data_IF_569010221146
#
_entry.id   IF_569010221146
#
_cell.length_a   1.000
_cell.length_b   1.000
_cell.length_c   1.000
_cell.angle_alpha   90.00
_cell.angle_beta   90.00
_cell.angle_gamma   90.00
#
_symmetry.space_group_name_H-M   'P 1'
#
loop_
_entity.id
_entity.type
_entity.pdbx_description
1 polymer ?
#
# COMPACT_ATOMS: atom_id res chain seq x y z
N UNK A 1 -8.14 -23.34 -14.33
CA UNK A 1 -7.63 -23.03 -12.57
C UNK A 1 -7.10 -24.46 -12.18
N UNK A 2 -5.64 -24.10 -11.93
CA UNK A 2 -5.26 -25.33 -11.29
C UNK A 2 -4.82 -25.87 -10.37
N UNK A 3 -4.75 -24.99 -8.87
CA UNK A 3 -5.63 -25.32 -8.01
C UNK A 3 -6.29 -24.02 -7.21
N UNK A 4 -7.15 -25.01 -5.98
CA UNK A 4 -7.73 -24.17 -5.08
C UNK A 4 -6.81 -22.70 -4.41
N UNK A 5 -7.62 -21.95 -4.54
CA UNK A 5 -6.65 -20.11 -4.06
C UNK A 5 -6.61 -21.15 -2.46
N UNK A 6 -7.33 -21.49 -1.89
CA UNK A 6 -6.97 -21.89 -0.22
C UNK A 6 -5.90 -22.97 -0.15
N UNK A 7 -5.55 -23.35 -1.22
CA UNK A 7 -4.34 -24.15 -1.65
C UNK A 7 -2.93 -23.28 -2.17
N UNK A 8 -2.74 -21.96 -2.52
CA UNK A 8 -1.71 -21.57 -2.72
C UNK A 8 -1.04 -20.65 -1.23
N UNK A 9 0.15 -21.23 -1.80
CA UNK A 9 1.40 -20.77 -0.75
C UNK A 9 1.36 -19.02 -0.55
N UNK A 10 0.38 -18.55 0.68
CA UNK A 10 0.59 -17.08 0.91
C UNK A 10 1.21 -16.56 1.75
N UNK A 11 1.72 -17.14 2.72
CA UNK A 11 2.75 -17.35 3.88
C UNK A 11 3.41 -18.18 4.41
N UNK A 12 4.05 -17.88 5.26
CA UNK A 12 5.68 -18.88 5.43
C UNK A 12 4.81 -20.53 6.83
N UNK A 13 3.49 -19.83 7.42
CA UNK A 13 3.10 -20.62 7.92
C UNK A 13 2.28 -21.78 7.26
N UNK A 14 1.76 -21.41 5.84
CA UNK A 14 0.95 -22.03 4.84
C UNK A 14 1.55 -23.60 4.73
N UNK A 15 3.19 -23.20 4.53
CA UNK A 15 4.40 -23.98 4.20
C UNK A 15 4.39 -25.33 5.68
N UNK A 16 4.41 -24.84 7.02
CA UNK A 16 4.31 -26.08 7.64
C UNK A 16 3.10 -26.80 8.03
N UNK A 17 2.06 -26.22 8.04
CA UNK A 17 0.62 -26.64 8.14
C UNK A 17 0.57 -27.43 7.02
N UNK A 18 0.60 -27.35 6.05
CA UNK A 18 0.53 -28.10 4.73
C UNK A 18 1.46 -29.21 5.00
N UNK A 19 2.49 -29.19 5.48
CA UNK A 19 3.08 -30.53 5.27
C UNK A 19 2.91 -31.41 6.36
N UNK A 20 2.35 -30.45 7.44
CA UNK A 20 1.97 -31.57 8.80
C UNK A 20 0.91 -32.26 8.17
N UNK A 21 -0.05 -31.63 7.49
CA UNK A 21 -1.28 -32.17 7.02
C UNK A 21 -1.17 -33.47 6.18
N UNK A 22 0.03 -33.25 5.82
CA UNK A 22 0.95 -34.46 4.85
C UNK A 22 1.30 -35.29 5.87
N UNK A 23 1.49 -35.13 6.58
CA UNK A 23 2.22 -36.63 7.65
C UNK A 23 3.84 -35.98 8.00
N UNK A 24 4.36 -35.52 7.62
CA UNK A 24 5.25 -34.75 8.11
C UNK A 24 5.44 -34.67 9.52
N UNK A 25 6.67 -35.03 10.30
CA UNK A 25 7.10 -34.42 11.35
C UNK A 25 7.05 -33.01 11.86
N UNK A 26 6.67 -31.92 12.45
CA UNK A 26 6.82 -30.87 12.97
C UNK A 26 8.12 -30.44 12.94
N UNK A 27 8.93 -30.74 13.08
CA UNK A 27 9.88 -30.85 13.37
C UNK A 27 10.89 -30.47 12.08
N UNK A 28 10.72 -31.54 11.10
CA UNK A 28 10.74 -31.62 9.79
C UNK A 28 10.27 -30.42 8.99
N UNK A 29 8.71 -30.20 9.59
CA UNK A 29 7.87 -29.16 8.40
C UNK A 29 8.74 -27.59 9.03
N UNK A 30 8.88 -27.05 9.79
CA UNK A 30 9.36 -26.19 10.25
C UNK A 30 10.67 -26.16 9.70
N UNK A 31 11.68 -26.89 9.86
CA UNK A 31 13.09 -26.90 9.08
C UNK A 31 12.72 -26.34 7.41
N UNK A 32 12.21 -27.34 6.61
CA UNK A 32 11.63 -26.99 5.23
C UNK A 32 11.19 -25.61 5.49
N UNK A 33 10.05 -25.20 5.59
CA UNK A 33 9.54 -23.93 5.51
C UNK A 33 10.47 -22.89 6.07
N UNK A 34 11.31 -22.41 7.32
CA UNK A 34 12.70 -22.16 7.72
C UNK A 34 13.65 -22.21 6.16
N UNK A 35 14.16 -22.76 5.54
CA UNK A 35 14.75 -22.66 4.20
C UNK A 35 13.96 -21.92 3.25
N UNK A 36 12.73 -22.63 3.25
CA UNK A 36 11.88 -21.87 2.18
C UNK A 36 11.67 -20.51 2.03
N UNK A 37 11.20 -20.16 3.35
CA UNK A 37 10.88 -18.44 3.38
C UNK A 37 12.15 -17.29 3.79
N UNK A 38 13.34 -18.30 3.88
CA UNK A 38 14.79 -17.65 3.68
C UNK A 38 15.35 -17.49 2.53
N UNK A 39 14.57 -17.88 1.05
CA UNK A 39 15.17 -18.15 0.06
C UNK A 39 16.10 -18.87 -0.87
N UNK A 40 16.50 -19.83 0.21
CA UNK A 40 17.44 -21.25 0.40
C UNK A 40 17.53 -22.18 -0.26
N UNK A 41 15.86 -22.00 -0.23
CA UNK A 41 15.26 -23.25 -1.19
C UNK A 41 15.07 -24.32 -0.48
N UNK A 42 14.91 -25.70 -1.69
CA UNK A 42 14.58 -27.15 -0.96
C UNK A 42 16.07 -28.05 -1.07
N UNK A 43 16.77 -28.75 -0.25
CA UNK A 43 18.13 -30.01 -0.42
C UNK A 43 16.89 -30.75 -1.04
N UNK A 44 18.36 -31.56 -1.46
CA UNK A 44 17.67 -33.16 -2.35
C UNK A 44 16.95 -33.72 -1.19
N UNK A 45 17.25 -33.71 0.43
CA UNK A 45 16.76 -34.29 1.59
C UNK A 45 15.44 -34.11 1.77
N UNK A 46 15.69 -32.71 1.53
CA UNK A 46 13.83 -32.31 1.75
C UNK A 46 12.72 -32.40 1.02
N UNK A 47 13.37 -32.65 -0.63
CA UNK A 47 12.65 -32.84 -1.40
C UNK A 47 11.96 -34.14 -1.43
N UNK A 48 13.17 -35.29 -1.12
CA UNK A 48 12.57 -36.59 -1.26
C UNK A 48 11.91 -36.94 -0.12
N UNK A 49 11.43 -36.30 1.13
CA UNK A 49 10.72 -35.66 2.20
C UNK A 49 9.44 -36.17 1.84
N UNK A 50 9.54 -34.47 1.51
CA UNK A 50 8.01 -33.92 0.46
C UNK A 50 7.56 -35.17 -0.19
N UNK A 51 8.23 -35.46 -0.95
CA UNK A 51 8.06 -36.77 -1.92
C UNK A 51 7.15 -38.36 -1.23
N UNK A 52 8.25 -38.85 -0.21
CA UNK A 52 7.55 -39.62 0.35
C UNK A 52 5.87 -39.75 1.38
N UNK A 53 5.93 -38.39 1.22
CA UNK A 53 4.73 -38.19 1.92
C UNK A 53 3.53 -36.87 1.13
N UNK A 54 3.93 -37.42 -0.25
CA UNK A 54 2.48 -36.99 -0.83
C UNK A 54 2.53 -35.69 -1.27
N UNK A 55 3.42 -34.89 -1.47
CA UNK A 55 3.70 -33.89 -1.96
C UNK A 55 3.56 -33.43 -3.46
N UNK A 56 2.77 -33.01 -3.86
CA UNK A 56 2.83 -32.74 -5.20
C UNK A 56 3.62 -31.75 -5.35
N UNK A 57 4.33 -32.21 -6.96
CA UNK A 57 5.74 -31.40 -7.49
C UNK A 57 5.64 -30.06 -7.79
N UNK A 58 4.24 -29.71 -8.07
CA UNK A 58 3.67 -28.13 -8.36
C UNK A 58 3.78 -27.56 -6.82
N UNK A 59 4.38 -28.21 -5.49
CA UNK A 59 4.45 -27.72 -4.59
C UNK A 59 5.60 -27.75 -4.27
N UNK A 60 6.14 -28.16 -4.61
CA UNK A 60 7.83 -28.16 -4.39
C UNK A 60 8.23 -27.82 -5.79
N UNK A 61 7.96 -27.26 -6.43
CA UNK A 61 8.33 -26.01 -7.64
C UNK A 61 8.30 -24.83 -6.78
N UNK A 62 6.78 -24.60 -6.46
CA UNK A 62 6.29 -23.35 -6.17
C UNK A 62 7.73 -23.34 -4.68
N UNK A 63 7.52 -23.35 -3.55
CA UNK A 63 8.83 -23.33 -2.68
C UNK A 63 10.17 -22.91 -2.85
N UNK A 64 10.59 -23.64 -4.23
CA UNK A 64 12.17 -23.17 -4.94
C UNK A 64 12.22 -21.97 -5.33
N UNK A 65 10.75 -21.80 -5.62
CA UNK A 65 10.48 -19.92 -6.37
C UNK A 65 10.87 -19.09 -5.38
N UNK A 66 10.10 -19.59 -4.00
CA UNK A 66 10.12 -18.35 -3.31
C UNK A 66 11.61 -17.73 -2.61
N UNK A 67 11.60 -16.73 -2.68
CA UNK A 67 12.68 -15.93 -2.02
C UNK A 67 12.92 -15.31 -0.42
N UNK A 68 11.62 -14.92 -0.30
CA UNK A 68 11.29 -14.46 0.97
C UNK A 68 10.16 -14.71 1.17
N UNK A 69 9.41 -14.77 2.67
CA UNK A 69 7.81 -14.89 3.06
C UNK A 69 7.99 -14.59 4.71
N UNK A 70 7.02 -14.16 4.67
CA UNK A 70 6.31 -13.20 6.35
C UNK A 70 5.65 -14.04 7.05
N UNK A 71 5.02 -13.98 8.34
CA UNK A 71 4.48 -15.15 9.02
C UNK A 71 2.98 -14.39 8.69
N UNK A 72 2.31 -15.71 8.81
CA UNK A 72 1.02 -14.93 8.76
C UNK A 72 0.04 -13.98 9.25
N UNK A 73 0.72 -14.47 10.85
CA UNK A 73 0.62 -12.91 12.08
C UNK A 73 0.62 -11.44 11.32
N UNK A 74 2.05 -11.52 10.97
CA UNK A 74 3.02 -10.25 10.42
C UNK A 74 1.63 -9.62 9.05
N UNK A 75 1.48 -10.84 8.76
CA UNK A 75 0.44 -10.47 7.00
C UNK A 75 -0.60 -9.89 7.54
N UNK A 76 -1.48 -10.71 8.69
CA UNK A 76 -2.68 -10.31 9.04
C UNK A 76 -2.76 -9.09 9.58
N UNK A 77 -1.94 -8.61 10.59
CA UNK A 77 -1.68 -7.45 11.03
C UNK A 77 -1.57 -6.29 10.06
N UNK A 78 -0.90 -6.09 9.11
CA UNK A 78 -0.55 -5.13 7.80
C UNK A 78 -2.15 -5.05 7.35
N UNK A 79 -2.90 -6.48 7.23
CA UNK A 79 -3.81 -6.47 5.77
C UNK A 79 -5.18 -5.66 6.85
N UNK A 80 -5.14 -6.02 8.07
CA UNK A 80 -6.56 -5.55 9.12
C UNK A 80 -6.17 -3.61 9.19
N UNK A 81 -4.92 -3.67 9.13
CA UNK A 81 -4.74 -1.98 9.07
C UNK A 81 -5.03 -1.57 7.44
N UNK A 82 -4.66 -1.87 6.94
CA UNK A 82 -5.33 -1.70 5.50
C UNK A 82 -6.98 -1.39 5.03
N UNK A 83 -7.64 -2.30 5.44
CA UNK A 83 -8.89 -2.80 5.63
C UNK A 83 -9.82 -1.72 6.61
N UNK A 84 -8.87 -1.33 7.47
CA UNK A 84 -9.48 -0.24 8.58
C UNK A 84 -9.36 1.04 7.63
N UNK A 85 -8.29 1.38 7.38
CA UNK A 85 -7.79 2.70 6.39
C UNK A 85 -8.56 2.44 5.21
N UNK A 86 -8.99 1.44 4.32
CA UNK A 86 -9.60 1.74 2.99
C UNK A 86 -11.54 1.64 3.56
N UNK A 87 -11.75 1.26 4.95
CA UNK A 87 -13.34 1.65 5.83
C UNK A 87 -13.52 3.37 5.26
N UNK A 88 -12.72 3.45 5.73
CA UNK A 88 -12.56 5.28 6.07
C UNK A 88 -12.60 6.11 4.63
N UNK A 89 -11.73 5.25 3.65
CA UNK A 89 -11.50 5.91 2.31
C UNK A 89 -13.02 5.73 1.32
N UNK A 90 -13.65 4.81 1.85
CA UNK A 90 -15.23 4.72 1.54
C UNK A 90 -16.07 5.37 1.68
N UNK A 91 -16.11 5.56 3.28
CA UNK A 91 -17.31 5.64 3.93
C UNK A 91 -17.17 6.86 5.08
N UNK A 92 -16.07 7.45 5.25
CA UNK A 92 -15.12 8.67 5.46
C UNK A 92 -14.99 9.63 4.46
N UNK A 93 -14.84 9.72 3.00
CA UNK A 93 -13.74 9.71 2.26
C UNK A 93 -12.90 11.06 2.38
N UNK A 94 -13.37 12.52 3.25
CA UNK A 94 -12.99 13.97 3.64
C UNK A 94 -12.22 13.79 4.33
N UNK A 95 -12.60 12.85 5.64
CA UNK A 95 -11.83 13.04 6.54
C UNK A 95 -10.82 11.86 6.12
N UNK A 96 -10.72 10.95 5.51
CA UNK A 96 -9.56 10.26 5.17
C UNK A 96 -8.66 10.81 4.34
N UNK A 97 -9.05 11.87 3.52
CA UNK A 97 -8.16 12.72 2.80
C UNK A 97 -7.39 14.07 3.46
N UNK A 98 -8.96 14.20 3.99
CA UNK A 98 -7.65 15.48 5.36
C UNK A 98 -6.77 14.93 6.23
N UNK A 99 -6.68 13.98 6.41
CA UNK A 99 -5.73 12.90 7.35
C UNK A 99 -4.64 12.70 6.23
N UNK A 100 -4.71 12.20 5.21
CA UNK A 100 -3.50 11.42 4.53
C UNK A 100 -2.89 12.90 3.82
N UNK A 101 -3.45 14.12 3.83
CA UNK A 101 -2.72 15.40 3.07
C UNK A 101 -2.22 15.98 4.42
N UNK A 102 -3.17 16.04 5.93
CA UNK A 102 -2.60 16.26 6.95
C UNK A 102 -0.97 15.78 7.44
N UNK A 103 -1.00 14.21 7.59
CA UNK A 103 -0.07 13.54 7.90
C UNK A 103 1.14 12.61 6.73
N UNK A 104 0.77 12.94 5.87
CA UNK A 104 1.89 12.08 4.90
C UNK A 104 2.48 12.64 3.96
N UNK A 105 2.00 14.01 3.77
CA UNK A 105 2.21 15.46 3.12
C UNK A 105 3.25 16.34 3.95
N UNK A 106 3.84 16.55 2.44
CA UNK A 106 5.20 17.71 3.20
C UNK A 106 5.32 19.15 2.45
N UNK A 107 5.10 18.58 1.29
CA UNK A 107 4.98 19.82 -0.09
C UNK A 107 3.57 20.00 -0.44
N UNK A 108 3.26 21.26 -1.41
CA UNK A 108 1.87 20.79 -1.90
C UNK A 108 2.02 21.61 -3.34
N UNK A 109 1.87 21.87 -3.87
CA UNK A 109 0.80 22.89 -5.31
C UNK A 109 -0.59 23.24 -4.74
N UNK A 110 -0.30 24.44 -3.64
CA UNK A 110 -1.94 24.60 -3.12
C UNK A 110 -2.43 25.41 -4.65
N UNK A 111 -1.82 26.24 -5.51
CA UNK A 111 -2.33 26.95 -6.60
C UNK A 111 -2.95 26.26 -7.43
N UNK A 112 -2.48 24.79 -7.89
CA UNK A 112 -3.01 24.09 -8.59
C UNK A 112 -3.81 23.38 -8.02
N UNK A 113 -3.78 22.86 -6.95
CA UNK A 113 -4.97 21.71 -6.30
C UNK A 113 -6.34 22.64 -5.97
N UNK A 114 -6.51 23.72 -5.39
CA UNK A 114 -7.87 24.42 -5.60
C UNK A 114 -8.02 25.04 -6.89
N UNK A 115 -7.42 24.95 -8.49
CA UNK A 115 -8.00 25.47 -9.49
C UNK A 115 -8.68 23.82 -10.13
N UNK A 116 -8.82 22.46 -9.28
CA UNK A 116 -9.83 21.58 -9.63
C UNK A 116 -8.69 20.55 -10.46
N UNK A 117 -10.08 19.56 -10.73
CA UNK A 117 -8.95 18.24 -11.35
C UNK A 117 -8.46 18.66 -12.54
N UNK A 118 -9.02 19.45 -13.80
CA UNK A 118 -8.36 19.52 -14.82
C UNK A 118 -6.57 20.25 -14.71
N UNK A 119 -6.55 20.87 -14.01
CA UNK A 119 -5.65 21.59 -13.31
C UNK A 119 -4.41 20.84 -12.89
N UNK A 120 -4.78 19.90 -11.66
CA UNK A 120 -4.02 18.77 -11.46
C UNK A 120 -4.00 17.56 -12.41
N UNK A 121 -4.49 17.42 -12.98
CA UNK A 121 -4.54 16.36 -14.23
C UNK A 121 -3.64 16.96 -15.03
N UNK A 122 -3.76 18.25 -15.47
CA UNK A 122 -2.35 19.10 -16.69
C UNK A 122 -1.25 18.90 -15.80
N UNK A 123 -0.79 19.16 -14.56
CA UNK A 123 0.36 19.82 -13.55
C UNK A 123 0.99 17.90 -13.99
N UNK A 124 -0.11 16.89 -12.94
CA UNK A 124 0.59 15.67 -12.74
C UNK A 124 0.85 15.07 -14.24
N UNK A 125 0.53 15.02 -15.14
CA UNK A 125 0.77 14.59 -16.86
C UNK A 125 2.27 15.16 -16.96
N UNK A 126 2.40 16.55 -16.51
CA UNK A 126 3.40 16.93 -16.72
C UNK A 126 4.60 16.59 -16.35
N UNK A 127 4.28 16.37 -14.73
CA UNK A 127 5.71 15.94 -14.08
C UNK A 127 5.81 14.14 -14.64
N UNK A 128 4.84 13.64 -15.07
CA UNK A 128 5.00 12.40 -15.24
C UNK A 128 5.70 11.95 -16.52
N UNK A 129 5.54 13.44 -17.88
CA UNK A 129 6.14 13.18 -18.89
C UNK A 129 7.84 13.52 -19.03
N UNK A 130 8.03 13.87 -17.87
CA UNK A 130 9.59 14.17 -17.76
C UNK A 130 10.52 13.06 -17.51
N UNK A 131 11.85 12.82 -18.07
CA UNK A 131 12.67 12.06 -17.02
C UNK A 131 13.27 12.05 -15.75
N UNK A 132 12.77 11.08 -15.07
CA UNK A 132 13.38 11.04 -13.53
C UNK A 132 14.84 11.75 -13.04
N UNK A 133 15.28 12.21 -13.93
CA UNK A 133 16.68 12.87 -13.86
C UNK A 133 16.41 14.37 -14.17
N UNK A 134 15.67 14.68 -14.47
CA UNK A 134 15.38 15.55 -14.83
C UNK A 134 14.37 16.80 -13.58
N UNK A 135 13.78 15.65 -13.11
CA UNK A 135 12.41 15.82 -12.08
C UNK A 135 13.62 16.70 -10.49
N UNK A 136 12.78 18.00 -10.78
CA UNK A 136 13.14 18.74 -9.41
C UNK A 136 12.81 17.95 -8.18
N UNK A 137 13.54 18.42 -7.13
CA UNK A 137 13.37 17.74 -5.54
C UNK A 137 11.53 18.15 -5.45
N UNK A 138 11.58 18.93 -5.30
CA UNK A 138 10.02 19.58 -4.90
C UNK A 138 8.65 19.18 -6.25
N UNK A 139 9.63 18.67 -7.36
CA UNK A 139 8.31 17.74 -8.33
C UNK A 139 8.64 16.53 -7.67
N UNK A 140 9.36 15.70 -7.57
CA UNK A 140 8.64 13.98 -6.77
C UNK A 140 8.13 14.68 -5.96
N UNK A 141 8.64 15.27 -4.75
CA UNK A 141 7.63 15.69 -3.45
C UNK A 141 6.08 15.57 -3.76
N UNK A 142 5.88 16.25 -4.73
CA UNK A 142 4.45 17.14 -5.15
C UNK A 142 3.94 15.70 -6.17
N UNK A 143 4.66 14.98 -6.17
CA UNK A 143 4.01 14.47 -7.52
C UNK A 143 2.83 12.63 -6.73
N UNK A 144 2.89 12.37 -6.08
CA UNK A 144 2.64 11.57 -4.51
C UNK A 144 0.98 12.11 -4.58
N UNK A 145 1.76 13.73 -4.11
CA UNK A 145 0.22 14.59 -3.27
C UNK A 145 -0.95 14.86 -4.73
N UNK A 146 -0.42 15.36 -5.75
CA UNK A 146 -1.16 15.53 -7.18
C UNK A 146 -2.02 14.11 -7.39
N UNK A 147 -1.33 13.39 -7.23
CA UNK A 147 -1.59 11.79 -7.79
C UNK A 147 -3.42 11.27 -6.75
N UNK A 148 -2.81 11.72 -5.10
CA UNK A 148 -3.67 11.73 -4.30
C UNK A 148 -5.30 12.91 -4.48
N UNK A 149 -4.62 14.13 -4.62
CA UNK A 149 -5.65 15.31 -5.26
C UNK A 149 -6.69 15.19 -6.42
N UNK A 150 -5.85 14.32 -7.42
CA UNK A 150 -6.70 13.69 -8.21
C UNK A 150 -7.38 12.76 -8.01
N UNK A 151 -7.22 11.67 -7.45
CA UNK A 151 -8.29 10.70 -7.62
C UNK A 151 -9.19 11.43 -6.37
N UNK A 152 -9.09 12.17 -5.26
CA UNK A 152 -9.89 12.88 -4.22
C UNK A 152 -10.91 13.85 -5.14
N UNK A 153 -10.50 14.50 -6.09
CA UNK A 153 -11.33 15.22 -6.91
C UNK A 153 -12.04 14.64 -8.48
N UNK A 154 -11.63 13.61 -8.77
CA UNK A 154 -12.44 12.23 -9.71
C UNK A 154 -13.70 11.69 -8.65
N UNK A 155 -13.58 11.86 -7.77
CA UNK A 155 -14.76 11.49 -6.66
C UNK A 155 -15.92 12.43 -6.29
N UNK A 156 -15.20 13.77 -7.14
CA UNK A 156 -16.24 14.75 -6.42
C UNK A 156 -15.86 15.90 -5.74
N UNK A 157 -14.81 15.70 -4.81
CA UNK A 157 -14.41 16.38 -3.53
C UNK A 157 -13.51 17.87 -4.18
N UNK A 158 -13.26 18.54 -3.05
CA UNK A 158 -12.38 19.66 -3.87
C UNK A 158 -11.36 20.44 -2.84
N UNK A 159 -10.66 21.40 -3.25
CA UNK A 159 -10.36 21.89 -2.54
C UNK A 159 -10.64 23.56 -2.48
N UNK A 160 -10.94 24.13 -1.10
CA UNK A 160 -11.00 25.75 -0.75
C UNK A 160 -9.95 26.50 -1.04
N UNK A 161 -10.22 27.83 -1.17
CA UNK A 161 -9.31 28.44 -0.79
C UNK A 161 -8.74 28.35 0.82
N UNK A 162 -7.43 29.01 0.82
CA UNK A 162 -7.13 29.46 2.44
C UNK A 162 -7.89 30.23 3.11
N UNK A 163 -8.42 30.31 4.01
CA UNK A 163 -9.81 31.32 4.71
C UNK A 163 -8.71 31.32 6.15
N UNK A 164 -8.92 33.17 6.11
CA UNK A 164 -8.13 33.66 7.53
C UNK A 164 -9.00 33.22 8.53
N UNK A 165 -10.53 32.72 8.36
CA UNK A 165 -11.26 32.37 9.85
C UNK A 165 -11.40 31.03 10.21
N UNK A 166 -11.01 30.22 8.87
CA UNK A 166 -11.70 28.61 8.77
C UNK A 166 -10.62 27.65 8.43
N UNK A 167 -9.40 28.39 8.27
CA UNK A 167 -8.36 27.31 8.22
C UNK A 167 -7.51 27.13 9.32
N UNK A 168 -6.75 26.22 9.57
CA UNK A 168 -5.97 25.96 10.90
C UNK A 168 -4.46 25.94 10.17
N UNK A 169 -3.74 26.35 11.12
CA UNK A 169 -2.10 26.31 11.18
C UNK A 169 -1.63 25.34 10.05
N UNK A 170 -2.15 23.76 10.25
CA UNK A 170 -1.26 22.57 10.17
C UNK A 170 -2.45 21.67 9.32
N UNK A 171 -3.25 21.58 9.41
CA UNK A 171 -3.82 20.72 9.27
C UNK A 171 -5.18 21.00 8.75
N UNK A 172 -5.69 20.02 7.38
CA UNK A 172 -6.77 20.25 6.30
C UNK A 172 -7.69 19.57 7.17
N UNK A 173 -8.82 20.76 6.79
CA UNK A 173 -9.95 20.87 7.59
C UNK A 173 -11.59 20.69 6.85
N UNK A 174 -12.48 19.59 7.12
CA UNK A 174 -13.04 19.07 6.77
C UNK A 174 -14.55 20.11 6.52
N UNK A 175 -14.78 20.53 5.40
CA UNK A 175 -16.02 21.05 4.53
C UNK A 175 -16.66 20.05 4.31
N UNK A 176 -18.05 19.56 5.17
CA UNK A 176 -19.01 18.88 4.83
C UNK A 176 -19.57 19.54 3.46
N UNK A 177 -20.39 20.84 4.17
CA UNK A 177 -21.67 21.39 3.18
C UNK A 177 -20.89 21.77 2.08
N UNK A 178 -19.58 21.97 1.50
CA UNK A 178 -19.35 21.97 0.40
C UNK A 178 -18.36 20.92 -0.13
N UNK A 179 -18.76 19.82 0.20
CA UNK A 179 -17.61 18.48 -0.48
C UNK A 179 -16.46 18.78 -0.71
N UNK A 180 -15.89 19.54 0.23
CA UNK A 180 -14.41 20.12 0.30
C UNK A 180 -13.38 19.86 1.44
N UNK A 181 -12.11 19.92 0.73
CA UNK A 181 -11.29 20.52 2.23
C UNK A 181 -10.55 21.95 1.86
N UNK A 182 -10.41 22.10 3.09
CA UNK A 182 -10.16 23.93 4.01
C UNK A 182 -8.67 23.51 4.29
N UNK A 183 -7.90 24.15 3.54
CA UNK A 183 -6.05 23.71 3.24
C UNK A 183 -5.83 24.43 4.63
N UNK A 184 -4.64 24.20 5.28
CA UNK A 184 -3.83 24.90 6.44
C UNK A 184 -3.40 26.09 5.81
N UNK A 185 -2.51 26.87 6.57
CA UNK A 185 -1.70 28.01 6.64
C UNK A 185 -0.26 27.68 6.19
N UNK A 186 -0.12 26.72 6.39
CA UNK A 186 1.59 26.20 6.03
C UNK A 186 1.36 25.90 4.60
N UNK A 187 0.84 25.37 4.20
CA UNK A 187 0.75 24.78 2.76
C UNK A 187 1.26 26.27 1.71
N UNK A 188 0.88 27.49 2.30
CA UNK A 188 1.94 28.76 1.45
C UNK A 188 2.82 29.33 1.43
N UNK A 189 3.63 28.96 0.49
CA UNK A 189 4.91 29.28 0.77
C UNK A 189 5.53 29.91 1.11
N UNK A 190 6.21 30.21 2.09
CA UNK A 190 6.75 31.23 2.86
C UNK A 190 5.92 31.86 3.83
N UNK A 191 4.93 31.46 4.38
CA UNK A 191 4.43 31.18 5.62
C UNK A 191 4.40 30.32 6.75
N UNK A 192 4.96 29.37 6.47
CA UNK A 192 5.91 27.78 7.80
C UNK A 192 6.90 28.02 7.85
#
# INVERSE_FOLDING_TARGET
>A
DIVPFKEVIGCRDDIMVYLELKGLDSTKAFKIMESVRKGKGLSAEFEAEMREHNVPDWYIASCKLIKYMFPKAHATAYVVMALRIAWYKVYRPLEYYATYFTTRCDKYDIDTMIKGKSAIMTKYLYILQKNPRELKPKEKDIQDVLEMALEMTARGFTFSNVSITKSDATKFIVDLENNALIPPFMVIDGLG
#
